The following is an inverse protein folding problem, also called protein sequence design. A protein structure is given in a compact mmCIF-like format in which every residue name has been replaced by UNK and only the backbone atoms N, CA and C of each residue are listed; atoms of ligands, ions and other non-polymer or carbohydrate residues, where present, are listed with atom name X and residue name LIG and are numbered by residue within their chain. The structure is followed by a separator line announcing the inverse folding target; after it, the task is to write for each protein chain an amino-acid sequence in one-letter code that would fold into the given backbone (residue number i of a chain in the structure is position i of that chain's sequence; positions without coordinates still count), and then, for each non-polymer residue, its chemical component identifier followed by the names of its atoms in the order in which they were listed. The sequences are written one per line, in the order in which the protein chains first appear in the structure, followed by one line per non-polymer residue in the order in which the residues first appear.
data_IF_042463455083
#
_entry.id   IF_042463455083
#
_cell.length_a   1.000
_cell.length_b   1.000
_cell.length_c   1.000
_cell.angle_alpha   90.00
_cell.angle_beta   90.00
_cell.angle_gamma   90.00
#
_symmetry.space_group_name_H-M   'P 1'
#
loop_
_entity.id
_entity.type
_entity.pdbx_description
1 polymer ?
#
# COMPACT_ATOMS: atom_id res chain seq x y z
N UNK A 1 1.37 -1.65 27.38
CA UNK A 1 0.62 -2.35 28.48
C UNK A 1 0.09 -3.01 28.07
N UNK A 2 -0.99 -2.50 26.86
CA UNK A 2 -2.18 -3.63 26.53
C UNK A 2 -2.11 -4.96 26.10
N UNK A 3 -0.86 -4.86 24.79
CA UNK A 3 -0.52 -6.15 24.38
C UNK A 3 0.68 -6.90 24.81
N UNK A 4 1.21 -6.21 26.22
CA UNK A 4 2.21 -7.17 26.93
C UNK A 4 1.22 -8.34 27.63
N UNK A 5 0.19 -7.51 28.10
CA UNK A 5 -0.93 -8.32 28.90
C UNK A 5 -1.98 -9.14 28.12
N UNK A 6 -1.83 -9.57 27.20
CA UNK A 6 -2.07 -9.96 25.94
C UNK A 6 -1.22 -11.07 25.39
N UNK A 7 -0.15 -10.77 25.55
CA UNK A 7 1.19 -11.73 24.95
C UNK A 7 1.21 -11.61 23.59
N UNK A 8 0.91 -10.34 23.17
CA UNK A 8 1.36 -9.77 21.56
C UNK A 8 2.17 -9.30 21.01
N UNK A 9 3.02 -8.48 22.28
CA UNK A 9 4.21 -7.79 22.26
C UNK A 9 5.25 -8.55 21.50
N UNK A 10 5.52 -9.67 20.58
CA UNK A 10 6.44 -10.22 20.50
C UNK A 10 5.75 -10.54 18.64
N UNK A 11 4.68 -10.24 18.68
CA UNK A 11 4.38 -10.29 17.36
C UNK A 11 3.61 -8.99 16.55
N UNK A 12 3.04 -8.09 17.45
CA UNK A 12 2.72 -6.76 16.98
C UNK A 12 3.24 -6.10 17.79
N UNK A 13 4.07 -4.92 16.70
CA UNK A 13 4.83 -4.03 17.43
C UNK A 13 4.16 -2.63 16.75
N UNK A 14 3.95 -1.71 18.54
CA UNK A 14 3.67 -0.23 18.28
C UNK A 14 4.81 0.23 17.72
N UNK A 15 4.43 1.52 16.94
CA UNK A 15 4.81 2.46 16.32
C UNK A 15 3.65 3.66 16.06
N UNK A 16 4.73 4.81 15.58
CA UNK A 16 3.65 6.20 14.60
C UNK A 16 3.88 6.67 13.96
N UNK A 17 3.69 6.62 12.43
CA UNK A 17 3.97 7.24 11.31
C UNK A 17 4.07 8.55 11.51
N UNK A 18 5.37 9.01 11.17
CA UNK A 18 5.66 10.82 10.84
C UNK A 18 5.66 10.83 9.32
N UNK A 19 5.38 12.52 8.80
CA UNK A 19 5.43 12.50 7.58
C UNK A 19 7.24 13.29 7.71
N UNK A 20 7.76 13.15 6.32
CA UNK A 20 9.26 13.46 6.04
C UNK A 20 9.36 14.79 6.70
N UNK A 21 8.39 15.63 6.66
CA UNK A 21 7.80 17.07 7.09
C UNK A 21 8.62 17.32 8.60
N UNK A 22 9.28 15.96 9.52
CA UNK A 22 9.29 16.07 10.25
C UNK A 22 10.83 16.59 10.90
N UNK A 23 11.67 16.51 9.36
CA UNK A 23 13.06 16.73 9.31
C UNK A 23 13.29 18.15 9.14
N UNK A 24 14.02 18.80 9.83
CA UNK A 24 14.56 20.20 9.75
C UNK A 24 15.62 20.66 8.65
N UNK A 25 16.67 19.31 8.16
CA UNK A 25 17.14 19.26 6.89
C UNK A 25 17.41 17.65 5.90
N UNK A 26 17.04 17.71 4.96
CA UNK A 26 16.79 16.31 4.38
C UNK A 26 18.20 16.51 2.96
N UNK A 27 18.99 17.95 2.44
CA UNK A 27 19.55 17.68 1.89
C UNK A 27 21.27 18.29 2.00
N UNK A 28 22.29 17.68 1.45
CA UNK A 28 22.11 16.33 1.38
C UNK A 28 21.54 15.43 2.30
N UNK A 29 21.25 13.89 1.48
CA UNK A 29 21.01 13.04 2.15
C UNK A 29 21.93 12.89 4.14
N UNK A 30 22.66 12.57 3.32
CA UNK A 30 24.02 12.36 4.67
C UNK A 30 23.72 13.71 6.12
N UNK A 31 23.12 14.52 5.93
CA UNK A 31 22.79 15.62 6.30
C UNK A 31 21.42 15.99 6.97
N UNK A 32 20.73 14.77 7.01
CA UNK A 32 19.28 14.78 7.47
C UNK A 32 19.48 14.63 8.91
N UNK A 33 18.36 15.70 9.26
CA UNK A 33 18.32 15.74 10.63
C UNK A 33 16.54 16.33 11.23
N UNK A 34 16.41 15.86 12.23
CA UNK A 34 15.09 16.69 12.92
C UNK A 34 15.12 17.40 12.96
N UNK A 35 14.03 18.53 12.97
CA UNK A 35 13.82 19.73 13.51
C UNK A 35 14.09 19.47 14.90
N UNK A 36 14.51 20.82 15.37
CA UNK A 36 15.33 21.27 16.97
C UNK A 36 14.39 21.34 17.66
N UNK A 37 13.30 22.00 17.12
CA UNK A 37 12.50 21.79 18.48
C UNK A 37 11.89 20.86 18.88
N UNK A 38 11.49 19.97 17.96
CA UNK A 38 10.44 18.51 18.47
C UNK A 38 11.69 17.35 18.59
N UNK A 39 12.68 17.64 18.53
CA UNK A 39 13.82 16.54 18.85
C UNK A 39 13.46 15.67 20.46
N UNK A 40 13.82 16.94 21.38
CA UNK A 40 13.65 16.71 22.58
C UNK A 40 12.92 16.43 23.59
N UNK A 41 11.34 17.10 22.90
CA UNK A 41 10.32 16.87 23.21
C UNK A 41 9.28 15.45 23.00
N UNK A 42 9.56 15.02 21.57
CA UNK A 42 8.52 14.27 20.77
C UNK A 42 10.29 13.18 20.42
N UNK A 43 10.87 13.48 19.28
CA UNK A 43 11.35 12.52 18.82
C UNK A 43 12.24 11.29 19.72
N UNK A 44 13.23 12.00 20.39
CA UNK A 44 14.04 11.50 21.60
C UNK A 44 13.13 10.35 22.14
N UNK A 45 11.69 10.70 23.06
CA UNK A 45 11.07 9.86 23.62
C UNK A 45 10.68 8.42 22.48
N UNK A 46 10.30 8.92 21.46
CA UNK A 46 10.06 7.67 20.96
C UNK A 46 10.83 7.37 20.09
N UNK A 47 11.76 6.90 19.82
CA UNK A 47 12.97 6.67 19.37
C UNK A 47 13.34 6.08 20.19
N UNK A 48 13.79 6.13 21.60
CA UNK A 48 13.99 5.40 23.21
C UNK A 48 12.67 4.41 23.15
N UNK A 49 11.42 4.82 23.24
CA UNK A 49 10.36 3.70 23.24
C UNK A 49 10.62 3.04 22.03
N UNK A 50 10.89 3.33 20.91
CA UNK A 50 10.95 1.97 19.98
C UNK A 50 12.19 0.88 19.96
N UNK A 51 13.14 1.78 20.41
CA UNK A 51 14.54 0.86 20.18
C UNK A 51 13.99 -0.29 21.98
N UNK A 52 13.36 -0.20 22.75
CA UNK A 52 13.13 -1.21 24.16
C UNK A 52 12.34 -1.60 23.55
N UNK A 53 11.38 -1.69 22.92
CA UNK A 53 10.14 -2.62 22.45
C UNK A 53 10.83 -3.28 21.38
N UNK A 54 11.83 -2.86 20.38
CA UNK A 54 12.33 -3.78 19.67
C UNK A 54 11.27 -3.62 18.01
N UNK A 55 10.74 -2.11 18.22
CA UNK A 55 10.00 -1.88 16.81
C UNK A 55 11.15 -1.17 16.21
N UNK A 56 9.92 -0.02 15.14
CA UNK A 56 10.41 0.29 14.06
C UNK A 56 10.26 1.59 13.95
N UNK A 57 10.73 2.82 13.13
CA UNK A 57 9.87 4.19 12.94
C UNK A 57 9.05 3.90 11.63
N UNK A 58 8.12 3.97 11.52
CA UNK A 58 7.02 4.42 10.60
C UNK A 58 7.21 5.89 9.84
N UNK A 59 7.82 5.77 8.54
CA UNK A 59 7.73 7.39 7.75
C UNK A 59 6.49 7.33 6.85
N UNK A 60 6.04 8.40 6.48
CA UNK A 60 5.56 8.83 5.40
C UNK A 60 6.27 9.84 4.19
N UNK A 61 6.27 8.87 3.02
CA UNK A 61 7.62 9.31 2.14
C UNK A 61 7.37 9.82 0.83
N UNK A 62 7.15 11.18 0.13
CA UNK A 62 6.56 11.57 -0.89
C UNK A 62 7.21 12.36 -1.53
N UNK A 63 8.10 11.65 -2.91
CA UNK A 63 8.84 12.57 -3.64
C UNK A 63 8.06 13.59 -4.50
N UNK A 64 7.04 12.96 -4.66
CA UNK A 64 5.49 13.98 -5.56
C UNK A 64 5.59 15.26 -4.72
N UNK A 65 5.48 15.57 -3.56
CA UNK A 65 5.58 16.88 -3.00
C UNK A 65 6.71 17.18 -3.05
N UNK A 66 7.80 16.87 -2.82
CA UNK A 66 9.16 17.62 -3.52
C UNK A 66 9.09 18.16 -4.43
N UNK A 67 8.89 17.14 -5.82
CA UNK A 67 8.93 17.34 -6.79
C UNK A 67 8.26 19.15 -7.73
N UNK A 68 6.58 18.25 -6.90
CA UNK A 68 5.68 19.54 -7.31
C UNK A 68 6.62 20.77 -6.62
N UNK A 69 7.05 20.79 -5.59
CA UNK A 69 7.17 22.43 -4.93
C UNK A 69 8.84 22.73 -5.66
N UNK A 70 9.38 21.96 -6.40
CA UNK A 70 10.99 22.24 -6.72
C UNK A 70 11.30 21.61 -8.13
N UNK A 71 9.86 21.83 -8.95
CA UNK A 71 10.02 20.75 -10.49
C UNK A 71 10.88 21.73 -11.18
N UNK A 72 11.84 22.85 -11.26
CA UNK A 72 12.68 23.29 -12.17
C UNK A 72 13.98 23.09 -11.09
N UNK A 73 14.47 22.06 -10.40
CA UNK A 73 15.87 21.71 -9.85
C UNK A 73 15.89 20.53 -9.86
N UNK A 74 14.73 19.67 -9.47
CA UNK A 74 14.55 18.14 -9.15
C UNK A 74 13.99 17.99 -10.04
N UNK A 75 14.77 16.56 -11.11
CA UNK A 75 14.29 15.99 -12.20
C UNK A 75 13.45 15.09 -12.12
N UNK A 76 12.61 15.19 -13.15
CA UNK A 76 10.92 13.76 -12.96
C UNK A 76 12.00 12.64 -12.70
N UNK A 77 12.68 12.37 -13.67
CA UNK A 77 13.04 11.40 -13.84
C UNK A 77 13.62 10.29 -13.08
N UNK A 78 14.47 11.46 -11.73
CA UNK A 78 15.06 11.15 -10.73
C UNK A 78 13.87 10.52 -9.67
N UNK A 79 12.73 11.42 -9.57
CA UNK A 79 11.47 11.11 -8.96
C UNK A 79 10.28 9.45 -9.36
N UNK A 80 10.49 9.70 -10.56
CA UNK A 80 10.26 8.47 -10.93
C UNK A 80 10.47 7.15 -10.81
N UNK A 81 12.29 7.00 -10.35
CA UNK A 81 12.65 6.07 -10.32
C UNK A 81 13.07 5.07 -12.25
N UNK A 82 13.15 6.48 -13.00
CA UNK A 82 13.46 6.17 -14.11
C UNK A 82 15.15 6.56 -14.80
N UNK A 83 15.81 6.33 -15.41
CA UNK A 83 17.04 6.48 -15.89
C UNK A 83 17.41 7.71 -15.40
N UNK A 84 18.39 8.00 -15.02
CA UNK A 84 18.78 9.36 -14.90
C UNK A 84 20.29 9.70 -14.33
N UNK A 85 20.82 10.16 -14.19
CA UNK A 85 22.87 10.24 -13.79
C UNK A 85 22.67 10.11 -12.54
N UNK A 86 21.44 10.32 -11.49
CA UNK A 86 21.90 10.29 -9.91
C UNK A 86 22.43 11.50 -9.47
N UNK A 87 21.76 11.96 -8.16
CA UNK A 87 22.30 12.82 -7.70
C UNK A 87 23.55 12.56 -6.54
N UNK A 88 24.53 12.63 -6.55
CA UNK A 88 25.79 12.54 -5.56
C UNK A 88 25.65 13.70 -4.47
N UNK A 89 25.78 12.75 -3.43
CA UNK A 89 25.46 13.35 -1.61
C UNK A 89 27.06 13.91 -1.52
N UNK A 90 27.44 15.05 -1.51
CA UNK A 90 28.35 15.68 -1.57
C UNK A 90 28.98 15.43 0.47
N UNK A 91 28.60 14.78 1.04
CA UNK A 91 28.83 14.59 2.59
C UNK A 91 29.39 13.12 2.61
N UNK A 92 29.04 12.12 1.85
CA UNK A 92 28.85 10.82 2.03
C UNK A 92 29.63 9.99 0.53
N UNK A 93 29.28 10.62 -0.45
CA UNK A 93 29.31 10.05 -1.72
C UNK A 93 28.40 9.49 -2.67
N UNK A 94 28.00 9.03 -1.49
CA UNK A 94 27.00 7.91 -2.25
C UNK A 94 26.10 8.87 -3.63
N UNK A 95 25.64 7.67 -3.89
CA UNK A 95 25.05 7.93 -5.62
C UNK A 95 23.58 7.48 -5.24
N UNK A 96 22.81 8.65 -5.44
CA UNK A 96 21.20 8.14 -5.11
C UNK A 96 20.42 8.18 -6.65
N UNK A 97 20.35 7.19 -7.28
CA UNK A 97 19.20 7.05 -8.02
C UNK A 97 18.10 7.27 -8.28
N UNK A 98 17.17 7.04 -7.13
CA UNK A 98 15.90 7.96 -6.56
C UNK A 98 15.93 9.37 -5.67
N UNK A 99 14.85 9.99 -6.01
CA UNK A 99 14.52 11.11 -4.74
C UNK A 99 13.85 10.27 -3.41
N UNK A 100 13.17 8.75 -3.67
CA UNK A 100 12.89 8.06 -2.71
C UNK A 100 13.78 7.44 -1.62
N UNK A 101 14.75 7.12 -2.16
CA UNK A 101 16.13 6.63 -1.94
C UNK A 101 16.74 7.36 -0.92
N UNK A 102 16.98 8.71 -1.36
CA UNK A 102 17.52 10.08 -0.70
C UNK A 102 17.00 10.73 0.33
N UNK A 103 15.50 10.69 0.36
CA UNK A 103 14.71 10.77 1.10
C UNK A 103 14.41 9.78 2.49
N UNK A 104 14.64 8.48 2.28
CA UNK A 104 14.61 7.59 2.76
C UNK A 104 16.13 7.87 3.82
N UNK A 105 16.91 7.50 3.29
CA UNK A 105 18.68 7.80 3.87
C UNK A 105 18.75 9.40 4.66
N UNK A 106 17.94 10.43 4.27
CA UNK A 106 17.99 11.12 5.12
C UNK A 106 17.15 11.27 6.86
N UNK A 107 16.19 10.25 6.75
CA UNK A 107 15.25 9.74 7.67
C UNK A 107 16.54 8.85 8.86
N UNK A 108 17.36 8.14 7.67
CA UNK A 108 18.34 7.12 8.81
C UNK A 108 19.68 8.09 8.92
N UNK A 109 20.02 8.80 8.56
CA UNK A 109 20.70 10.23 8.63
C UNK A 109 20.43 11.11 9.89
N UNK A 110 19.67 11.54 9.65
CA UNK A 110 18.59 11.85 11.26
C UNK A 110 18.54 11.26 12.16
N UNK A 111 18.46 10.13 12.39
CA UNK A 111 18.44 8.93 13.22
C UNK A 111 19.90 8.53 13.70
N UNK A 112 20.43 8.61 12.79
CA UNK A 112 22.19 8.23 13.42
C UNK A 112 22.66 9.53 13.83
N UNK A 113 22.51 10.60 13.58
CA UNK A 113 22.90 11.91 14.38
C UNK A 113 22.36 12.34 15.86
N UNK A 114 21.84 10.82 16.04
CA UNK A 114 20.98 10.88 17.22
C UNK A 114 21.35 9.81 17.80
N UNK A 115 22.30 9.40 17.67
CA UNK A 115 22.67 7.55 17.96
C UNK A 115 21.92 6.64 17.60
N UNK A 116 20.81 7.12 17.07
CA UNK A 116 19.90 5.89 16.75
C UNK A 116 19.93 5.08 15.16
N UNK A 117 21.39 4.68 15.03
CA UNK A 117 22.15 3.82 14.24
C UNK A 117 21.50 2.19 13.56
N UNK A 118 20.90 1.91 15.09
CA UNK A 118 20.33 0.32 15.12
C UNK A 118 18.92 -0.27 15.02
N UNK A 119 18.16 1.35 15.09
CA UNK A 119 16.57 1.46 14.33
C UNK A 119 16.37 1.10 13.10
N UNK A 120 14.93 0.10 12.93
CA UNK A 120 14.87 -0.32 11.54
C UNK A 120 13.65 0.86 10.88
N UNK A 121 13.43 1.20 9.72
CA UNK A 121 12.08 1.85 9.14
C UNK A 121 11.80 1.25 8.40
N UNK A 122 10.43 1.65 8.55
CA UNK A 122 9.09 1.29 7.63
C UNK A 122 8.46 2.06 6.74
N UNK A 123 8.54 2.37 5.46
CA UNK A 123 7.64 3.65 4.88
C UNK A 123 6.29 2.85 5.02
N UNK A 124 5.20 3.59 5.49
CA UNK A 124 4.50 3.61 5.68
C UNK A 124 3.38 4.03 4.72
N UNK A 125 3.55 5.02 4.02
CA UNK A 125 2.92 5.40 2.88
C UNK A 125 3.80 6.39 2.03
N UNK A 126 3.63 5.74 0.58
CA UNK A 126 4.16 6.75 -0.68
C UNK A 126 3.39 6.33 -1.68
N UNK A 127 3.59 7.13 -2.79
CA UNK A 127 2.72 7.05 -3.60
C UNK A 127 2.43 8.46 -4.65
N UNK A 128 1.91 8.47 -5.90
CA UNK A 128 2.07 9.60 -6.89
C UNK A 128 0.71 9.73 -7.93
N UNK A 129 -0.13 10.84 -7.08
CA UNK A 129 -1.54 10.64 -7.80
C UNK A 129 -1.67 11.21 -9.26
N UNK A 130 -2.49 10.60 -9.89
CA UNK A 130 -2.83 10.30 -11.35
C UNK A 130 -3.80 11.34 -11.96
N UNK A 131 -4.10 12.40 -10.95
CA UNK A 131 -4.65 13.63 -11.81
C UNK A 131 -4.47 14.47 -10.37
N UNK A 132 -4.50 15.84 -10.81
CA UNK A 132 -4.05 17.16 -10.11
C UNK A 132 -4.67 18.15 -10.35
N UNK A 133 -4.07 19.49 -9.63
CA UNK A 133 -4.98 21.06 -10.11
C UNK A 133 -3.57 21.22 -11.18
N UNK A 134 -4.28 22.24 -11.74
CA UNK A 134 -2.84 23.03 -12.60
C UNK A 134 -1.78 22.95 -11.82
N UNK A 135 -1.71 23.53 -10.57
CA UNK A 135 -0.27 23.91 -10.04
C UNK A 135 0.51 22.37 -9.30
N UNK A 136 -0.15 21.37 -9.74
CA UNK A 136 0.25 20.13 -8.94
C UNK A 136 1.03 19.39 -9.89
N UNK A 137 1.90 20.08 -10.60
CA UNK A 137 2.80 19.49 -11.73
C UNK A 137 3.49 18.87 -11.32
N UNK A 138 3.38 17.43 -12.11
CA UNK A 138 3.61 15.99 -12.57
C UNK A 138 2.57 15.16 -12.35
N UNK A 139 1.51 15.74 -11.57
CA UNK A 139 0.36 14.50 -11.22
C UNK A 139 -0.29 14.26 -12.86
N UNK A 140 -0.24 13.01 -12.90
CA UNK A 140 -0.96 12.48 -13.86
C UNK A 140 -0.91 11.05 -14.39
N UNK A 141 -1.65 10.23 -14.92
CA UNK A 141 -1.95 8.81 -14.81
C UNK A 141 -0.42 7.90 -14.86
N UNK A 142 0.31 8.79 -16.37
CA UNK A 142 1.31 8.09 -16.61
C UNK A 142 2.57 8.39 -15.97
N UNK A 143 2.50 9.38 -14.78
CA UNK A 143 3.93 9.20 -14.10
C UNK A 143 3.02 8.25 -12.65
N UNK A 144 2.00 8.69 -11.95
CA UNK A 144 1.40 7.48 -11.38
C UNK A 144 2.12 6.28 -11.48
N UNK A 145 1.60 5.93 -12.53
CA UNK A 145 2.09 4.16 -13.02
C UNK A 145 3.39 3.83 -13.56
N UNK A 146 4.45 5.14 -13.40
CA UNK A 146 5.68 5.06 -13.45
C UNK A 146 6.25 4.66 -12.07
N UNK A 147 5.81 5.43 -11.17
CA UNK A 147 6.13 6.14 -10.09
C UNK A 147 5.90 4.39 -9.14
N UNK A 148 4.53 4.19 -9.11
CA UNK A 148 4.37 3.02 -8.56
C UNK A 148 4.88 1.61 -8.72
N UNK A 149 4.72 1.57 -9.88
CA UNK A 149 5.72 0.39 -10.85
C UNK A 149 7.03 0.15 -10.64
N UNK A 150 7.82 1.09 -10.68
CA UNK A 150 9.01 1.16 -10.61
C UNK A 150 9.42 1.00 -9.03
N UNK A 151 8.68 1.90 -8.47
CA UNK A 151 8.39 1.52 -7.19
C UNK A 151 8.70 -0.24 -6.60
N UNK A 152 7.39 -0.44 -6.82
CA UNK A 152 6.96 -1.86 -6.78
C UNK A 152 8.51 -2.93 -7.23
N UNK A 153 8.63 -2.83 -8.45
CA UNK A 153 10.11 -3.35 -9.62
C UNK A 153 11.26 -3.28 -8.26
N UNK A 154 11.62 -1.71 -7.74
CA UNK A 154 12.64 -1.55 -6.92
C UNK A 154 12.80 -2.05 -5.85
N UNK A 155 11.61 -2.63 -4.77
CA UNK A 155 11.32 -3.32 -3.89
C UNK A 155 11.65 -4.85 -4.22
N UNK A 156 10.99 -5.10 -5.02
CA UNK A 156 11.21 -6.82 -5.29
C UNK A 156 12.07 -7.48 -6.01
N UNK A 157 13.10 -6.40 -6.78
CA UNK A 157 14.38 -6.76 -7.64
C UNK A 157 15.49 -6.05 -6.54
N UNK A 158 15.87 -5.21 -5.89
CA UNK A 158 16.73 -4.46 -5.22
C UNK A 158 16.53 -4.36 -3.64
N UNK A 159 18.01 -4.07 -3.04
CA UNK A 159 17.85 -4.85 -1.63
C UNK A 159 17.62 -3.13 -0.91
N UNK A 160 18.32 -2.87 0.08
CA UNK A 160 17.81 -1.50 0.98
C UNK A 160 18.48 -0.35 0.08
N UNK A 161 18.48 1.02 0.76
CA UNK A 161 18.94 2.11 -0.12
C UNK A 161 20.39 2.33 0.16
N UNK A 162 21.51 2.96 -0.81
CA UNK A 162 22.79 3.50 -1.08
C UNK A 162 23.29 3.41 0.83
N UNK A 163 22.81 3.86 1.59
CA UNK A 163 23.02 4.20 2.66
C UNK A 163 22.69 2.61 3.70
N UNK A 164 21.84 1.89 3.36
CA UNK A 164 21.24 0.71 4.26
C UNK A 164 20.95 -0.31 3.15
N UNK A 165 22.34 -0.61 2.43
CA UNK A 165 21.82 -1.90 1.14
C UNK A 165 21.45 -2.46 1.40
N UNK A 166 21.78 -3.12 2.74
CA UNK A 166 21.32 -4.53 3.50
C UNK A 166 19.90 -5.04 4.08
N UNK A 167 19.71 -3.34 4.54
CA UNK A 167 18.28 -3.44 5.43
C UNK A 167 17.04 -3.53 4.45
N UNK A 168 16.20 -4.11 4.10
CA UNK A 168 14.71 -4.56 3.76
C UNK A 168 14.43 -3.32 3.33
N UNK A 169 13.68 -2.94 2.27
CA UNK A 169 12.78 -1.53 2.01
C UNK A 169 11.28 -2.25 2.27
N UNK A 170 11.13 -2.12 3.33
CA UNK A 170 9.77 -2.25 2.95
C UNK A 170 8.57 -1.22 3.34
N UNK A 171 7.76 -1.25 2.09
CA UNK A 171 6.95 0.18 1.87
C UNK A 171 5.53 -0.52 1.40
N UNK A 172 4.73 0.68 2.10
CA UNK A 172 3.07 0.69 1.62
C UNK A 172 2.84 1.40 0.74
N UNK A 173 2.34 1.34 -0.49
CA UNK A 173 1.59 2.22 -1.23
C UNK A 173 0.44 2.74 -1.02
N UNK A 174 0.69 3.93 -0.97
CA UNK A 174 -0.79 5.12 -0.56
C UNK A 174 -1.56 5.41 -2.07
N UNK A 175 -2.66 5.02 -2.49
CA UNK A 175 -3.04 4.05 -1.75
C UNK A 175 -4.04 3.20 -2.30
N UNK A 176 -5.19 2.01 -1.82
CA UNK A 176 -5.39 1.35 -2.93
C UNK A 176 -6.60 1.65 -3.83
N UNK A 177 -7.54 2.61 -2.92
CA UNK A 177 -8.40 3.37 -4.06
C UNK A 177 -8.66 5.09 -4.11
N UNK A 178 -9.45 5.57 -5.27
CA UNK A 178 -9.14 6.72 -4.76
C UNK A 178 -10.57 7.57 -3.68
N UNK A 179 -9.97 8.02 -3.39
CA UNK A 179 -11.10 8.04 -2.28
C UNK A 179 -11.46 9.70 -2.10
N UNK A 180 -12.92 9.67 -2.64
CA UNK A 180 -13.46 10.57 -3.12
C UNK A 180 -13.70 11.80 -2.22
N UNK A 181 -14.18 11.55 -1.20
CA UNK A 181 -14.42 12.42 -0.04
C UNK A 181 -13.05 13.36 0.46
N UNK A 182 -12.08 13.24 0.17
CA UNK A 182 -10.94 13.39 0.71
C UNK A 182 -10.80 14.96 0.44
N UNK A 183 -10.66 15.68 1.66
CA UNK A 183 -10.74 17.28 1.47
C UNK A 183 -9.21 17.31 0.50
N UNK A 184 -9.09 18.84 0.40
CA UNK A 184 -7.94 20.09 -0.50
C UNK A 184 -7.41 19.66 -1.99
N UNK A 185 -6.74 19.63 -2.26
CA UNK A 185 -6.65 19.81 -3.80
C UNK A 185 -7.22 18.51 -4.61
N UNK A 186 -7.01 18.57 -5.89
CA UNK A 186 -7.12 17.49 -6.68
C UNK A 186 -6.37 15.96 -6.81
N UNK A 187 -4.99 16.14 -6.25
CA UNK A 187 -4.20 15.05 -5.66
C UNK A 187 -4.55 13.80 -5.08
N UNK A 188 -5.45 15.02 -4.05
CA UNK A 188 -5.60 14.34 -2.91
C UNK A 188 -6.86 12.86 -3.28
N UNK A 189 -7.90 13.02 -4.42
CA UNK A 189 -8.91 12.26 -4.60
C UNK A 189 -8.18 10.98 -5.41
N UNK A 190 -7.11 11.11 -5.78
CA UNK A 190 -6.91 10.55 -7.08
C UNK A 190 -5.38 9.80 -6.32
N UNK A 191 -5.18 9.25 -5.80
CA UNK A 191 -3.74 8.38 -5.25
C UNK A 191 -3.76 6.77 -5.26
N UNK A 192 -5.11 6.21 -5.99
CA UNK A 192 -5.63 5.08 -6.04
C UNK A 192 -4.89 4.56 -7.06
N UNK A 193 -4.39 2.94 -6.88
CA UNK A 193 -4.30 1.96 -8.09
C UNK A 193 -5.17 1.67 -8.93
N UNK A 194 -6.54 2.07 -7.69
CA UNK A 194 -7.96 1.33 -8.47
C UNK A 194 -8.98 2.15 -8.40
N UNK A 195 -9.98 2.86 -9.14
CA UNK A 195 -11.18 3.03 -8.83
C UNK A 195 -11.91 2.45 -7.92
N UNK A 196 -13.35 3.14 -7.48
CA UNK A 196 -13.67 2.55 -6.12
C UNK A 196 -14.83 1.34 -7.11
N UNK A 197 -14.69 0.75 -8.65
CA UNK A 197 -15.16 -0.10 -9.21
C UNK A 197 -14.64 -1.42 -9.09
N UNK A 198 -13.26 -1.02 -8.94
CA UNK A 198 -12.46 -2.09 -8.64
C UNK A 198 -11.45 -1.98 -10.00
N UNK A 199 -11.89 -0.81 -10.83
CA UNK A 199 -11.14 -0.81 -12.43
C UNK A 199 -9.26 0.11 -12.06
N UNK A 200 -8.68 -0.70 -12.42
CA UNK A 200 -6.99 -0.13 -12.87
C UNK A 200 -7.26 0.97 -12.69
N UNK A 201 -7.00 2.22 -12.01
CA UNK A 201 -6.50 3.71 -12.48
C UNK A 201 -5.55 3.33 -13.68
N UNK A 202 -4.29 2.35 -13.15
CA UNK A 202 -3.47 2.06 -14.33
C UNK A 202 -2.80 0.98 -14.08
N UNK A 203 -2.04 0.08 -14.99
CA UNK A 203 -1.53 -1.04 -14.83
C UNK A 203 0.02 -1.10 -14.43
N UNK A 204 0.33 -1.36 -13.25
CA UNK A 204 1.74 -1.92 -12.64
C UNK A 204 1.71 -3.12 -12.03
N UNK A 205 3.00 -4.04 -12.26
CA UNK A 205 3.06 -5.05 -11.88
C UNK A 205 2.77 -5.06 -10.27
N UNK A 206 2.12 -5.97 -9.33
CA UNK A 206 2.17 -6.19 -7.72
C UNK A 206 2.47 -7.14 -7.42
N UNK A 207 3.27 -7.83 -7.76
CA UNK A 207 4.15 -9.13 -7.59
C UNK A 207 5.73 -9.58 -8.54
N UNK A 208 6.15 -10.43 -7.62
CA UNK A 208 7.26 -10.94 -8.55
C UNK A 208 7.23 -11.75 -9.93
N UNK A 209 5.79 -12.57 -9.93
CA UNK A 209 5.23 -13.03 -11.71
C UNK A 209 4.58 -11.86 -12.43
N UNK A 210 4.63 -10.93 -11.75
CA UNK A 210 3.65 -9.61 -12.58
C UNK A 210 5.08 -9.14 -13.56
N UNK A 211 6.49 -8.64 -12.39
CA UNK A 211 7.41 -8.39 -13.25
C UNK A 211 8.11 -9.07 -14.14
N UNK A 212 8.20 -10.23 -14.18
CA UNK A 212 8.38 -11.70 -14.83
C UNK A 212 7.50 -11.38 -16.00
N UNK A 213 6.62 -11.56 -16.14
CA UNK A 213 5.36 -11.39 -17.65
C UNK A 213 6.24 -10.03 -18.02
N UNK A 214 6.46 -10.71 -19.34
CA UNK A 214 6.66 -9.60 -20.48
C UNK A 214 5.41 -8.23 -20.56
N UNK A 215 5.20 -7.66 -19.99
CA UNK A 215 4.52 -6.39 -19.97
C UNK A 215 5.20 -5.33 -19.75
N UNK A 216 5.96 -4.90 -21.25
CA UNK A 216 6.21 -3.59 -21.48
C UNK A 216 5.04 -2.12 -21.01
N UNK A 217 5.38 -1.12 -20.44
CA UNK A 217 4.61 0.03 -20.11
C UNK A 217 3.95 0.08 -21.61
N UNK A 218 2.38 -0.05 -21.55
CA UNK A 218 1.44 -0.04 -22.53
C UNK A 218 1.65 1.87 -23.04
N UNK A 219 2.41 2.36 -24.14
CA UNK A 219 2.35 3.60 -24.11
C UNK A 219 0.58 3.74 -24.63
N UNK A 220 -0.07 4.87 -24.15
CA UNK A 220 -1.35 5.33 -24.63
C UNK A 220 -1.88 4.99 -25.96
N UNK A 221 -2.66 4.40 -26.45
CA UNK A 221 -3.47 4.31 -27.55
C UNK A 221 -4.53 4.20 -27.15
N UNK A 222 -5.51 4.44 -26.67
CA UNK A 222 -7.00 4.76 -26.95
C UNK A 222 -7.61 4.55 -28.34
N UNK A 223 -8.49 3.06 -27.88
CA UNK A 223 -9.93 2.79 -28.71
C UNK A 223 -9.96 1.09 -28.51
N UNK A 224 -11.37 1.68 -27.63
CA UNK A 224 -12.75 0.71 -27.40
C UNK A 224 -12.89 -0.44 -28.82
N UNK A 225 -12.51 -1.00 -28.78
CA UNK A 225 -13.76 -2.22 -29.00
C UNK A 225 -13.45 -3.72 -28.24
N UNK A 226 -14.74 -3.72 -27.49
CA UNK A 226 -14.36 -5.32 -27.16
C UNK A 226 -15.12 -6.41 -28.80
N UNK A 227 -14.47 -7.73 -28.47
CA UNK A 227 -15.12 -8.47 -27.56
C UNK A 227 -14.19 -10.20 -27.01
N UNK A 228 -14.62 -10.23 -26.15
CA UNK A 228 -14.62 -12.09 -26.11
C UNK A 228 -13.30 -12.56 -25.70
N UNK A 229 -13.96 -13.42 -24.30
CA UNK A 229 -13.64 -14.56 -23.19
C UNK A 229 -12.06 -15.15 -23.93
N UNK A 230 -11.44 -15.39 -22.72
CA UNK A 230 -10.77 -16.43 -21.91
C UNK A 230 -10.10 -16.05 -20.81
N UNK A 231 -10.79 -16.51 -19.64
CA UNK A 231 -9.90 -16.82 -18.43
C UNK A 231 -9.81 -18.35 -17.89
N UNK A 232 -8.42 -18.77 -18.48
CA UNK A 232 -8.01 -19.83 -18.34
C UNK A 232 -6.53 -19.85 -17.37
N UNK A 233 -6.59 -20.27 -16.48
CA UNK A 233 -5.11 -20.63 -15.56
C UNK A 233 -5.13 -20.04 -14.46
N UNK A 234 -6.31 -19.99 -13.38
CA UNK A 234 -5.52 -20.24 -12.00
C UNK A 234 -4.52 -21.04 -11.32
N UNK A 235 -3.64 -20.41 -10.80
CA UNK A 235 -2.41 -21.32 -9.77
C UNK A 235 -2.96 -21.53 -8.59
N UNK A 236 -2.80 -22.50 -8.24
CA UNK A 236 -3.36 -23.36 -6.60
C UNK A 236 -2.75 -22.49 -5.46
N UNK A 237 -3.47 -21.51 -5.19
CA UNK A 237 -2.99 -20.77 -3.68
C UNK A 237 -2.52 -21.71 -2.74
N UNK A 238 -1.56 -21.55 -1.67
CA UNK A 238 -1.01 -22.16 -0.57
C UNK A 238 -1.77 -22.14 0.59
N UNK A 239 -2.19 -23.32 1.12
CA UNK A 239 -3.27 -22.77 2.21
C UNK A 239 -2.93 -22.13 3.20
N UNK A 240 -3.68 -20.72 3.53
CA UNK A 240 -3.28 -19.95 4.78
C UNK A 240 -3.62 -18.61 4.09
N UNK A 241 -3.70 -18.30 2.96
CA UNK A 241 -4.16 -16.82 2.07
C UNK A 241 -5.45 -17.14 1.12
N UNK A 242 -6.93 -17.07 1.51
CA UNK A 242 -7.89 -17.48 0.56
C UNK A 242 -8.87 -17.12 1.76
N UNK A 243 -9.66 -16.04 0.26
CA UNK A 243 -11.11 -15.29 1.13
C UNK A 243 -12.10 -15.88 0.29
N UNK A 244 -13.08 -15.58 0.75
CA UNK A 244 -14.57 -16.05 0.14
C UNK A 244 -15.16 -14.64 -0.43
N UNK A 245 -15.77 -14.12 -1.06
CA UNK A 245 -16.27 -12.77 -1.79
C UNK A 245 -17.47 -13.39 -2.28
N UNK A 246 -18.44 -12.51 -2.72
CA UNK A 246 -19.88 -12.81 -3.28
C UNK A 246 -19.29 -12.30 -4.46
N UNK A 247 -20.00 -13.40 -5.19
CA UNK A 247 -19.36 -12.98 -6.66
C UNK A 247 -20.09 -11.76 -7.20
N UNK A 248 -19.74 -10.97 -8.22
CA UNK A 248 -20.51 -9.34 -8.39
C UNK A 248 -21.60 -9.54 -9.56
N UNK A 249 -21.59 -10.88 -10.07
CA UNK A 249 -22.48 -11.21 -11.22
C UNK A 249 -23.27 -12.23 -10.72
N UNK A 250 -23.52 -12.24 -9.25
CA UNK A 250 -24.18 -13.68 -8.78
C UNK A 250 -25.40 -12.80 -8.59
N UNK A 251 -26.73 -13.65 -9.29
CA UNK A 251 -28.29 -13.10 -9.01
C UNK A 251 -28.70 -12.15 -7.31
N UNK A 252 -29.54 -11.47 -7.39
CA UNK A 252 -29.88 -11.05 -6.34
C UNK A 252 -30.46 -12.06 -5.36
N UNK A 253 -31.03 -13.04 -5.85
CA UNK A 253 -31.68 -14.03 -4.78
C UNK A 253 -30.88 -15.05 -3.87
N UNK A 254 -29.79 -15.56 -5.32
CA UNK A 254 -28.63 -16.11 -4.51
C UNK A 254 -27.79 -15.88 -3.48
N UNK A 255 -27.30 -14.56 -3.94
CA UNK A 255 -26.35 -13.41 -2.71
C UNK A 255 -27.37 -13.26 -1.42
N UNK A 256 -28.85 -13.34 -1.60
CA UNK A 256 -29.74 -12.99 -0.34
C UNK A 256 -29.92 -14.44 0.28
N UNK A 257 -29.89 -15.99 -0.34
CA UNK A 257 -30.12 -16.93 0.52
C UNK A 257 -28.94 -17.42 1.24
N UNK A 258 -27.47 -17.05 0.42
CA UNK A 258 -26.51 -17.45 0.68
C UNK A 258 -25.96 -16.35 1.99
N UNK A 259 -26.47 -15.04 2.06
CA UNK A 259 -25.77 -14.33 3.00
C UNK A 259 -26.98 -14.39 4.29
N UNK A 260 -28.26 -15.20 4.06
CA UNK A 260 -29.17 -15.65 5.00
C UNK A 260 -28.54 -16.64 5.72
N UNK A 261 -27.89 -17.56 5.22
CA UNK A 261 -27.30 -19.06 5.95
C UNK A 261 -26.34 -18.95 6.54
N UNK A 262 -25.36 -17.85 5.88
CA UNK A 262 -24.28 -17.38 6.31
C UNK A 262 -24.57 -17.33 7.49
N UNK A 263 -24.85 -15.79 8.01
CA UNK A 263 -25.58 -15.00 9.51
C UNK A 263 -26.12 -15.74 10.15
N UNK A 264 -27.34 -17.18 9.24
CA UNK A 264 -27.89 -17.73 10.28
C UNK A 264 -27.48 -19.22 11.08
N UNK A 265 -27.50 -20.11 10.27
CA UNK A 265 -27.15 -21.37 10.24
C UNK A 265 -25.71 -21.82 10.38
N UNK A 266 -24.54 -21.24 9.17
CA UNK A 266 -23.22 -20.82 8.67
C UNK A 266 -22.57 -20.33 10.01
N UNK A 267 -23.32 -19.48 10.90
CA UNK A 267 -22.47 -18.79 11.92
C UNK A 267 -21.64 -18.15 11.85
N UNK A 268 -21.79 -17.00 10.54
CA UNK A 268 -20.50 -16.01 10.41
C UNK A 268 -21.02 -14.62 11.31
N UNK A 269 -20.04 -14.41 11.82
CA UNK A 269 -20.51 -13.01 12.68
C UNK A 269 -20.55 -11.87 11.63
N UNK A 270 -22.26 -11.73 11.66
CA UNK A 270 -22.83 -10.53 10.81
C UNK A 270 -22.57 -9.40 11.57
N UNK A 271 -22.85 -9.20 12.65
CA UNK A 271 -23.07 -8.23 13.94
C UNK A 271 -22.49 -6.78 12.60
N UNK A 272 -21.11 -6.53 12.28
CA UNK A 272 -20.55 -6.17 11.36
C UNK A 272 -21.36 -5.04 10.71
N UNK A 273 -21.87 -5.88 10.08
CA UNK A 273 -22.57 -5.40 8.33
C UNK A 273 -24.28 -5.03 8.64
N UNK A 274 -24.51 -5.13 10.34
CA UNK A 274 -25.58 -4.74 10.58
C UNK A 274 -25.67 -2.64 10.67
N UNK A 275 -27.11 -2.47 10.57
CA UNK A 275 -27.07 -0.64 10.55
C UNK A 275 -26.25 0.08 12.00
N UNK A 276 -25.52 0.68 11.34
CA UNK A 276 -24.71 1.28 12.48
C UNK A 276 -23.37 0.28 12.77
N UNK A 277 -23.53 -0.99 11.66
CA UNK A 277 -22.15 -1.91 12.23
C UNK A 277 -21.11 -1.26 11.59
N UNK A 278 -19.57 -1.38 11.94
CA UNK A 278 -18.14 -1.07 11.24
C UNK A 278 -18.28 -1.50 9.81
N UNK A 279 -19.26 -2.76 9.35
CA UNK A 279 -18.87 -2.87 8.10
C UNK A 279 -19.72 -2.59 7.61
N UNK A 280 -21.30 -1.90 7.62
CA UNK A 280 -22.05 -1.90 7.17
C UNK A 280 -22.25 -0.84 5.54
N UNK A 281 -21.11 -0.13 5.54
CA UNK A 281 -20.81 0.48 4.25
C UNK A 281 -19.80 -0.33 3.23
N UNK A 282 -20.13 -0.07 2.16
CA UNK A 282 -20.89 -0.02 1.63
C UNK A 282 -22.54 -0.31 1.65
N UNK A 283 -23.55 0.02 1.95
CA UNK A 283 -24.55 -0.65 1.77
C UNK A 283 -25.39 -1.39 0.45
N UNK A 284 -24.47 -2.48 0.51
CA UNK A 284 -25.34 -3.22 -0.95
C UNK A 284 -24.96 -4.50 -0.37
N UNK A 285 -26.05 -5.53 -1.04
CA UNK A 285 -25.98 -7.17 -0.67
C UNK A 285 -25.10 -7.31 -1.50
N UNK A 286 -24.20 -7.16 -2.67
CA UNK A 286 -22.81 -7.89 -2.71
C UNK A 286 -21.85 -7.55 -1.52
N UNK A 287 -21.69 -6.59 -0.56
CA UNK A 287 -20.62 -6.38 0.39
C UNK A 287 -21.09 -6.80 1.36
N UNK A 288 -22.22 -6.76 1.78
CA UNK A 288 -22.74 -7.52 3.16
C UNK A 288 -21.90 -9.08 2.99
N UNK A 289 -22.95 -9.67 1.60
CA UNK A 289 -22.37 -11.19 1.19
C UNK A 289 -21.28 -11.37 1.28
N UNK A 290 -20.16 -10.70 0.84
CA UNK A 290 -18.86 -10.87 0.54
C UNK A 290 -18.24 -10.90 2.23
N UNK A 291 -18.51 -10.18 3.21
CA UNK A 291 -18.25 -9.91 4.22
C UNK A 291 -18.39 -11.02 5.44
N UNK A 292 -20.30 -11.43 5.45
CA UNK A 292 -20.83 -12.96 5.83
C UNK A 292 -20.17 -14.17 5.28
N UNK A 293 -19.81 -14.21 3.85
CA UNK A 293 -19.23 -15.25 3.34
C UNK A 293 -17.49 -15.55 3.99
N UNK A 294 -16.66 -14.57 3.94
CA UNK A 294 -15.42 -14.62 4.31
C UNK A 294 -15.81 -14.85 5.89
N UNK A 295 -16.69 -14.06 6.42
CA UNK A 295 -16.52 -14.56 8.26
C UNK A 295 -17.21 -16.01 8.43
N UNK A 296 -17.63 -16.51 7.79
CA UNK A 296 -18.13 -18.14 7.40
C UNK A 296 -17.15 -18.94 6.95
N UNK A 297 -16.39 -18.68 6.30
CA UNK A 297 -14.95 -19.20 5.52
C UNK A 297 -13.92 -19.71 6.51
N UNK A 298 -13.72 -18.10 7.28
CA UNK A 298 -12.38 -18.31 8.08
C UNK A 298 -12.93 -19.10 9.29
N UNK A 299 -14.29 -18.91 9.77
CA UNK A 299 -14.30 -20.02 11.06
C UNK A 299 -14.78 -21.40 10.56
N UNK A 300 -15.21 -21.91 9.10
CA UNK A 300 -14.77 -23.45 9.22
C UNK A 300 -13.43 -24.08 8.96
N UNK A 301 -12.43 -23.13 8.94
CA UNK A 301 -11.24 -23.42 9.06
C UNK A 301 -10.49 -23.97 7.40
N UNK A 302 -11.20 -22.97 6.30
CA UNK A 302 -10.66 -22.75 4.92
C UNK A 302 -10.48 -23.89 4.63
N UNK A 303 -10.93 -25.10 4.83
CA UNK A 303 -11.44 -26.25 3.62
C UNK A 303 -12.43 -26.00 2.14
N UNK A 304 -11.15 -26.13 1.26
CA UNK A 304 -11.71 -26.56 -0.13
C UNK A 304 -13.31 -27.43 0.28
N UNK A 305 -14.32 -26.26 -0.76
CA UNK A 305 -15.35 -26.91 -0.59
C UNK A 305 -16.49 -26.39 0.54
N UNK A 306 -15.89 -25.68 1.27
CA UNK A 306 -16.71 -24.92 2.46
C UNK A 306 -17.17 -23.82 1.74
N UNK A 307 -16.85 -23.12 0.49
CA UNK A 307 -17.77 -22.17 -0.67
C UNK A 307 -18.77 -22.74 -1.44
N UNK A 308 -19.09 -24.23 -0.76
CA UNK A 308 -20.65 -24.74 -1.23
C UNK A 308 -21.41 -24.42 -0.13
N UNK A 309 -22.82 -23.19 0.03
CA UNK A 309 -23.56 -23.32 0.82
C UNK A 309 -24.76 -24.95 0.63
N UNK A 310 -25.13 -24.96 1.62
CA UNK A 310 -26.21 -26.60 1.88
C UNK A 310 -27.63 -26.11 0.80
N UNK A 311 -27.36 -25.76 -0.61
CA UNK A 311 -28.54 -25.17 -1.24
C UNK A 311 -27.58 -25.20 -3.09
N UNK A 312 -26.77 -25.82 -3.74
CA UNK A 312 -26.40 -25.77 -4.92
C UNK A 312 -26.19 -23.69 -4.88
N UNK A 313 -25.20 -22.92 -4.08
CA UNK A 313 -25.00 -22.00 -4.50
C UNK A 313 -24.18 -22.11 -4.76
N UNK A 314 -23.82 -21.63 -6.81
CA UNK A 314 -22.56 -21.46 -6.98
C UNK A 314 -21.88 -20.22 -6.66
N UNK A 315 -21.34 -19.62 -5.70
CA UNK A 315 -20.03 -19.24 -5.22
C UNK A 315 -19.36 -19.08 -6.32
N UNK A 316 -18.50 -18.17 -7.05
CA UNK A 316 -17.63 -18.41 -8.53
C UNK A 316 -16.02 -18.70 -7.32
N UNK A 317 -15.66 -19.43 -7.79
CA UNK A 317 -14.20 -20.20 -7.57
C UNK A 317 -13.48 -19.23 -8.40
N UNK A 318 -13.98 -17.70 -8.10
CA UNK A 318 -12.95 -16.46 -8.75
C UNK A 318 -11.70 -16.40 -7.09
N UNK A 319 -11.35 -16.78 -7.36
CA UNK A 319 -9.81 -16.78 -6.60
C UNK A 319 -9.31 -15.44 -7.15
N UNK A 320 -10.15 -14.07 -6.39
CA UNK A 320 -9.59 -13.03 -5.65
C UNK A 320 -8.20 -13.28 -4.97
N UNK A 321 -6.99 -12.59 -6.17
CA UNK A 321 -6.01 -12.68 -5.40
C UNK A 321 -5.92 -11.39 -4.38
N UNK A 322 -5.82 -11.66 -3.37
CA UNK A 322 -5.45 -10.30 -2.54
C UNK A 322 -4.09 -11.04 -2.14
N UNK A 323 -3.14 -10.87 -3.36
CA UNK A 323 -1.65 -10.62 -3.00
C UNK A 323 -1.08 -9.65 -1.70
N UNK A 324 -0.65 -10.52 -0.56
CA UNK A 324 0.17 -9.62 0.30
C UNK A 324 0.57 -8.63 0.37
#
# INVERSE_FOLDING_TARGET
ASLVKLKLDSNIKVSSPVAISCLGNSYPASAGSFKTDQVQSTIIPMLDFLRETGSYLMVNVYPFFAYKDNSKTISLDYSLFKDNPGVVDSGNGLRYKSLFEAQVDAVYAAMSALTYDDLKLVVTETGWPSAGDAAEVGASQDNAAAYNGNLVRRVLTGNGTPLRPNDPLNVYIFALFNENQKPGPTSERNYGLFYPNEQRVYNIPLSQKGLNGNQSPPASNVNQTAPVNNWGGVSKATSGQTWCMASPNAEAEELQEGLDYACGEGGADCGPIQPNGACYNPNSLVAHASYAYNSYYQKKARHLGTVNFPQDINVSDQFGEFQQ
#
